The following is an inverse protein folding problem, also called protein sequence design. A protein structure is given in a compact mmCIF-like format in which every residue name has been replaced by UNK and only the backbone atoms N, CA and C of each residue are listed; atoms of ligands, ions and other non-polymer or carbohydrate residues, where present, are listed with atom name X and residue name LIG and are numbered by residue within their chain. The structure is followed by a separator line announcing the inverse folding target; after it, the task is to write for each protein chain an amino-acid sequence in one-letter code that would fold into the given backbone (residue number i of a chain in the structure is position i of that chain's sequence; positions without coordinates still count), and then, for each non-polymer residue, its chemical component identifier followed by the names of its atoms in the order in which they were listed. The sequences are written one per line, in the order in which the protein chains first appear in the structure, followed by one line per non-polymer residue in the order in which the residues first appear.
data_IF_893592610231
#
_entry.id   IF_893592610231
#
_cell.length_a   1.000
_cell.length_b   1.000
_cell.length_c   1.000
_cell.angle_alpha   90.00
_cell.angle_beta   90.00
_cell.angle_gamma   90.00
#
_symmetry.space_group_name_H-M   'P 1'
#
loop_
_entity.id
_entity.type
_entity.pdbx_description
1 polymer ?
#
# COMPACT_ATOMS: atom_id res chain seq x y z
N UNK A 1 30.38 6.83 20.13
CA UNK A 1 30.21 5.25 19.62
C UNK A 1 29.26 4.69 19.62
N UNK A 2 28.19 4.52 19.51
CA UNK A 2 27.07 4.21 19.80
C UNK A 2 26.83 2.87 18.94
N UNK A 3 27.01 2.00 18.89
CA UNK A 3 26.78 0.90 17.98
C UNK A 3 25.58 0.35 18.36
N UNK A 4 24.59 0.52 18.00
CA UNK A 4 23.10 0.12 18.17
C UNK A 4 23.04 -1.09 17.27
N UNK A 5 23.80 -2.58 17.75
CA UNK A 5 23.54 -3.49 17.58
C UNK A 5 21.57 -4.01 17.05
N UNK A 6 21.19 -3.58 16.29
CA UNK A 6 19.96 -4.75 15.74
C UNK A 6 20.14 -5.45 15.97
N UNK A 7 19.90 -6.49 17.63
CA UNK A 7 19.81 -7.18 17.22
C UNK A 7 18.57 -8.01 17.15
N UNK A 8 18.50 -9.27 15.92
CA UNK A 8 17.50 -10.07 15.13
C UNK A 8 17.48 -11.01 16.39
N UNK A 9 16.06 -10.49 17.23
CA UNK A 9 15.37 -11.59 17.29
C UNK A 9 14.69 -12.63 16.48
N UNK A 10 14.53 -13.56 16.88
CA UNK A 10 13.93 -14.67 16.27
C UNK A 10 12.28 -14.47 15.65
N UNK A 11 12.32 -14.46 14.23
CA UNK A 11 11.27 -14.16 13.89
C UNK A 11 9.89 -13.89 13.77
N UNK A 12 9.79 -13.20 15.00
CA UNK A 12 7.92 -12.98 14.70
C UNK A 12 8.24 -11.73 13.53
N UNK A 13 7.71 -11.73 12.30
CA UNK A 13 7.02 -11.00 11.10
C UNK A 13 6.97 -9.80 11.97
N UNK A 14 8.17 -8.63 11.58
CA UNK A 14 7.84 -7.49 12.51
C UNK A 14 6.73 -6.43 12.16
N UNK A 15 5.69 -6.91 11.24
CA UNK A 15 4.58 -6.90 10.95
C UNK A 15 3.28 -8.10 10.73
N UNK A 16 2.85 -8.22 12.24
CA UNK A 16 2.36 -9.87 12.16
C UNK A 16 0.80 -9.39 11.61
N UNK A 17 0.33 -8.55 11.15
CA UNK A 17 -0.80 -7.72 10.79
C UNK A 17 -0.99 -7.56 9.37
N UNK A 18 -0.04 -7.73 8.47
CA UNK A 18 -0.14 -6.86 7.36
C UNK A 18 -0.36 -7.17 6.34
N UNK A 19 -0.63 -8.68 6.51
CA UNK A 19 -1.32 -9.83 5.44
C UNK A 19 -2.86 -10.12 5.88
N UNK A 20 -3.14 -9.87 6.99
CA UNK A 20 -4.35 -10.44 7.52
C UNK A 20 -5.95 -9.64 6.77
N UNK A 21 -6.51 -10.57 6.88
CA UNK A 21 -7.75 -9.37 6.40
C UNK A 21 -8.15 -8.05 6.80
N UNK A 22 -8.59 -7.53 6.35
CA UNK A 22 -9.16 -6.82 7.39
C UNK A 22 -10.46 -6.27 6.54
N UNK A 23 -11.81 -6.47 7.97
CA UNK A 23 -13.06 -6.12 7.32
C UNK A 23 -13.65 -4.96 7.80
N UNK A 24 -14.35 -4.02 6.31
CA UNK A 24 -14.75 -2.93 6.85
C UNK A 24 -16.10 -2.79 6.95
N UNK A 25 -16.44 -3.88 7.12
CA UNK A 25 -18.27 -3.97 7.20
C UNK A 25 -19.07 -4.26 5.65
N UNK A 26 -18.40 -3.67 4.89
CA UNK A 26 -18.98 -3.65 3.07
C UNK A 26 -18.26 -4.59 2.46
N UNK A 27 -16.75 -4.49 2.66
CA UNK A 27 -15.58 -5.50 1.99
C UNK A 27 -14.70 -6.00 2.26
N UNK A 28 -14.03 -7.12 2.30
CA UNK A 28 -13.48 -7.73 3.33
C UNK A 28 -11.92 -7.87 2.29
N UNK A 29 -10.77 -6.72 2.79
CA UNK A 29 -9.72 -6.07 2.12
C UNK A 29 -8.63 -7.94 2.17
N UNK A 30 -7.90 -8.13 1.31
CA UNK A 30 -7.49 -9.28 1.29
C UNK A 30 -6.32 -9.08 2.21
N UNK A 31 -5.62 -7.77 2.32
CA UNK A 31 -4.25 -7.49 3.03
C UNK A 31 -4.94 -5.94 3.32
N UNK A 32 -3.83 -5.44 4.34
CA UNK A 32 -3.83 -4.08 5.12
C UNK A 32 -2.61 -3.33 4.40
N UNK A 33 -2.38 -3.51 2.80
CA UNK A 33 -1.54 -2.82 2.55
C UNK A 33 -2.58 -1.96 1.42
N UNK A 34 -2.86 -0.79 1.27
CA UNK A 34 -3.29 0.57 0.77
C UNK A 34 -2.35 1.28 0.25
N UNK A 35 -3.43 2.09 -1.30
CA UNK A 35 -2.55 3.20 -1.65
C UNK A 35 -3.13 4.20 -0.90
N UNK A 36 -1.85 5.02 -0.65
CA UNK A 36 -2.26 6.23 -0.24
C UNK A 36 -3.27 7.66 -0.97
N UNK A 37 -3.45 8.41 -0.61
CA UNK A 37 -3.52 9.78 -0.76
C UNK A 37 -2.58 10.29 -1.95
N UNK A 38 -2.41 10.49 -3.28
CA UNK A 38 -1.77 10.80 -4.55
C UNK A 38 -2.18 12.13 -5.04
N UNK A 39 -1.42 13.32 -5.42
CA UNK A 39 -1.72 13.84 -6.40
C UNK A 39 -0.24 13.55 -7.46
N UNK A 40 -0.73 12.81 -8.45
CA UNK A 40 0.29 12.39 -9.72
C UNK A 40 0.58 13.49 -10.81
N UNK A 41 -0.39 14.88 -10.70
CA UNK A 41 -0.21 15.89 -11.86
C UNK A 41 -0.77 15.40 -13.24
N UNK A 42 -2.01 13.71 -13.28
CA UNK A 42 -2.57 13.44 -14.26
C UNK A 42 -3.59 13.45 -14.15
N UNK A 43 -4.01 14.32 -12.94
CA UNK A 43 -5.76 14.46 -12.53
C UNK A 43 -5.89 16.20 -13.26
N UNK A 44 -5.00 17.08 -13.24
CA UNK A 44 -5.12 17.92 -13.82
C UNK A 44 -6.07 18.93 -14.94
N UNK A 45 -5.70 17.22 -15.79
CA UNK A 45 -5.87 17.67 -17.48
C UNK A 45 -6.67 16.81 -17.87
N UNK A 46 -8.13 16.81 -18.43
CA UNK A 46 -8.81 15.79 -18.84
C UNK A 46 -8.32 14.62 -19.71
N UNK A 47 -7.22 15.49 -20.41
CA UNK A 47 -7.05 14.55 -21.54
C UNK A 47 -5.48 13.46 -21.12
N UNK A 48 -5.24 13.88 -19.96
CA UNK A 48 -4.58 13.19 -19.29
C UNK A 48 -5.32 12.04 -18.54
N UNK A 49 -6.38 11.32 -18.69
CA UNK A 49 -7.28 10.57 -17.96
C UNK A 49 -7.29 9.46 -17.96
N UNK A 50 -6.80 8.95 -19.28
CA UNK A 50 -6.54 7.69 -19.29
C UNK A 50 -5.45 7.18 -19.03
N UNK A 51 -4.27 8.06 -18.69
CA UNK A 51 -3.39 7.35 -17.88
C UNK A 51 -3.02 7.33 -16.48
N UNK A 52 -4.00 8.53 -16.08
CA UNK A 52 -4.60 7.77 -15.09
C UNK A 52 -5.26 6.72 -14.29
N UNK A 53 -6.09 6.44 -15.43
CA UNK A 53 -6.49 5.09 -15.42
C UNK A 53 -5.93 4.09 -15.57
N UNK A 54 -4.92 4.03 -16.93
CA UNK A 54 -3.84 3.16 -16.64
C UNK A 54 -3.12 2.88 -15.15
N UNK A 55 -2.57 3.93 -15.03
CA UNK A 55 -1.93 3.75 -13.53
C UNK A 55 -2.09 3.48 -12.15
N UNK A 56 -3.85 3.58 -12.17
CA UNK A 56 -4.81 2.78 -11.17
C UNK A 56 -4.89 1.40 -11.41
N UNK A 57 -5.46 1.30 -12.40
CA UNK A 57 -5.55 -0.64 -13.04
C UNK A 57 -4.22 -1.14 -12.99
N UNK A 58 -3.10 -0.73 -13.04
CA UNK A 58 -1.68 -1.15 -12.51
C UNK A 58 -1.69 -1.93 -11.15
N UNK A 59 -1.84 -1.08 -10.02
CA UNK A 59 -2.05 -1.13 -8.62
C UNK A 59 -2.86 -1.80 -8.36
N UNK A 60 -4.16 -1.34 -9.01
CA UNK A 60 -5.14 -2.46 -8.44
C UNK A 60 -4.89 -3.76 -8.55
N UNK A 61 -4.32 -3.87 -9.80
CA UNK A 61 -4.05 -5.42 -9.95
C UNK A 61 -3.45 -6.16 -8.81
N UNK A 62 -2.52 -5.52 -7.81
CA UNK A 62 -1.66 -5.76 -7.11
C UNK A 62 -0.28 -6.59 -7.39
#
# INVERSE_FOLDING_TARGET
MIERSFECAPALMPYPNLFKPLDLGFITLPNRVLMGSMHTGLEDHARDYDKLAAYFAERARG
#
